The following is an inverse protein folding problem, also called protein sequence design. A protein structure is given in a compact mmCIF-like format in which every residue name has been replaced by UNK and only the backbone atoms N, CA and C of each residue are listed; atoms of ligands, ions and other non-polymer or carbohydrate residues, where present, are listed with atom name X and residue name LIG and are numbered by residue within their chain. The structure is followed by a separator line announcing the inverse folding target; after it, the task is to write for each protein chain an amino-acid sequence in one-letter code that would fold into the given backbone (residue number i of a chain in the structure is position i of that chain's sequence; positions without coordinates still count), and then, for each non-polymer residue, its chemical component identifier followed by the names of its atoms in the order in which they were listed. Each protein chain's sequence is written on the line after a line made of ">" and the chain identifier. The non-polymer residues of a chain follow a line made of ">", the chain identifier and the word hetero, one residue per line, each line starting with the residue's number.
data_IF_876839019617
#
_entry.id   IF_876839019617
#
_cell.length_a   1.000
_cell.length_b   1.000
_cell.length_c   1.000
_cell.angle_alpha   90.00
_cell.angle_beta   90.00
_cell.angle_gamma   90.00
#
_symmetry.space_group_name_H-M   'P 1'
#
loop_
_entity.id
_entity.type
_entity.pdbx_description
1 polymer ?
#
# COMPACT_ATOMS: atom_id res chain seq x y z
N UNK A 1 -24.34 3.22 11.61
CA UNK A 1 -25.14 1.89 10.91
C UNK A 1 -23.66 1.48 10.34
N UNK A 2 -23.36 1.88 9.24
CA UNK A 2 -22.20 1.55 7.90
C UNK A 2 -20.94 0.44 8.83
N UNK A 3 -20.43 1.30 9.99
CA UNK A 3 -19.38 0.42 10.96
C UNK A 3 -19.67 -0.61 11.55
N UNK A 4 -21.11 -0.95 11.93
CA UNK A 4 -21.70 -2.23 12.47
C UNK A 4 -21.57 -3.44 11.34
N UNK A 5 -22.19 -2.77 10.65
CA UNK A 5 -22.53 -3.87 9.26
C UNK A 5 -20.88 -4.34 8.86
N UNK A 6 -20.05 -3.59 8.83
CA UNK A 6 -18.27 -3.91 8.47
C UNK A 6 -17.96 -5.06 9.29
N UNK A 7 -18.44 -4.71 10.83
CA UNK A 7 -17.99 -5.16 11.82
C UNK A 7 -19.03 -6.75 11.76
N UNK A 8 -20.43 -6.49 11.76
CA UNK A 8 -20.43 -7.91 11.35
C UNK A 8 -20.45 -9.20 9.92
N UNK A 9 -19.98 -8.20 8.78
CA UNK A 9 -19.13 -8.93 7.73
C UNK A 9 -17.66 -9.61 8.51
N UNK A 10 -17.33 -8.71 9.16
CA UNK A 10 -16.03 -9.49 9.27
C UNK A 10 -16.30 -10.82 10.32
N UNK A 11 -17.25 -10.98 10.80
CA UNK A 11 -16.90 -12.04 12.37
C UNK A 11 -18.01 -13.09 11.20
N UNK A 12 -18.80 -12.88 10.13
CA UNK A 12 -19.39 -13.81 9.08
C UNK A 12 -17.74 -14.80 8.64
N UNK A 13 -16.98 -13.30 7.81
CA UNK A 13 -15.99 -13.89 7.55
C UNK A 13 -14.85 -14.92 7.93
N UNK A 14 -14.84 -14.69 9.71
CA UNK A 14 -14.33 -15.67 10.62
C UNK A 14 -14.90 -17.09 10.76
N UNK A 15 -16.17 -17.51 10.56
CA UNK A 15 -17.15 -18.42 10.57
C UNK A 15 -16.99 -18.46 9.32
N UNK A 16 -16.70 -18.31 8.75
CA UNK A 16 -16.48 -18.69 6.75
C UNK A 16 -18.21 -18.87 6.17
N UNK A 17 -18.52 -17.77 6.50
CA UNK A 17 -20.08 -17.35 5.83
C UNK A 17 -19.82 -16.29 5.18
N UNK A 18 -19.42 -16.68 3.74
CA UNK A 18 -19.20 -15.66 2.67
C UNK A 18 -20.09 -14.65 2.19
N UNK A 19 -21.47 -15.57 2.10
CA UNK A 19 -22.72 -15.24 1.66
C UNK A 19 -23.28 -13.72 2.70
N UNK A 20 -23.34 -14.27 4.23
CA UNK A 20 -23.86 -13.13 4.75
C UNK A 20 -22.49 -12.17 4.84
N UNK A 21 -21.88 -12.44 4.58
CA UNK A 21 -20.35 -11.35 4.96
C UNK A 21 -20.56 -10.68 3.78
N UNK A 22 -21.02 -10.82 2.25
CA UNK A 22 -21.21 -10.41 1.11
C UNK A 22 -22.60 -9.38 0.77
N UNK A 23 -23.55 -9.91 1.89
CA UNK A 23 -24.83 -9.08 2.11
C UNK A 23 -24.57 -8.08 2.93
N UNK A 24 -24.12 -7.91 4.43
CA UNK A 24 -23.81 -7.23 5.14
C UNK A 24 -22.66 -5.84 4.63
N UNK A 25 -21.64 -6.39 3.63
CA UNK A 25 -20.74 -5.34 2.75
C UNK A 25 -21.60 -4.89 2.45
N UNK A 26 -22.51 -5.28 1.11
CA UNK A 26 -23.27 -4.84 0.07
C UNK A 26 -24.41 -3.83 0.72
N UNK A 27 -24.88 -3.83 1.81
CA UNK A 27 -25.51 -2.93 2.53
C UNK A 27 -24.41 -1.47 3.02
N UNK A 28 -23.49 -2.22 3.84
CA UNK A 28 -22.71 -0.76 3.94
C UNK A 28 -22.24 0.47 3.13
N UNK A 29 -21.52 -0.44 2.12
CA UNK A 29 -21.54 0.40 0.60
C UNK A 29 -22.56 0.90 0.15
N UNK A 30 -23.77 0.89 0.53
CA UNK A 30 -25.29 1.42 -0.26
C UNK A 30 -25.08 2.76 0.76
N UNK A 31 -24.60 2.41 2.11
CA UNK A 31 -24.71 3.35 3.21
C UNK A 31 -23.90 4.55 3.51
N UNK A 32 -22.68 4.04 2.76
CA UNK A 32 -21.61 4.50 2.81
C UNK A 32 -21.69 5.37 1.07
N UNK A 33 -22.51 5.68 0.13
CA UNK A 33 -22.43 6.56 -0.76
C UNK A 33 -23.62 7.25 -0.68
N UNK A 34 -25.22 6.69 0.30
CA UNK A 34 -26.04 7.40 1.10
C UNK A 34 -25.55 8.85 2.26
N UNK A 35 -24.52 8.60 2.56
CA UNK A 35 -24.13 9.06 3.84
C UNK A 35 -22.51 9.11 3.75
N UNK A 36 -22.42 10.59 4.28
CA UNK A 36 -20.86 10.76 4.15
C UNK A 36 -20.35 10.16 6.09
N UNK A 37 -20.46 8.50 5.80
CA UNK A 37 -19.26 8.21 6.79
C UNK A 37 -17.76 8.62 6.60
N UNK A 38 -16.80 8.30 7.43
CA UNK A 38 -15.36 8.63 8.08
C UNK A 38 -14.85 7.88 7.04
N UNK A 39 -14.07 8.44 6.62
CA UNK A 39 -12.83 8.14 5.89
C UNK A 39 -12.34 6.76 6.07
N UNK A 40 -12.07 6.49 8.11
CA UNK A 40 -12.00 5.76 8.57
C UNK A 40 -12.79 4.02 8.26
N UNK A 41 -14.25 4.48 8.52
CA UNK A 41 -15.25 3.13 8.10
C UNK A 41 -15.10 2.91 6.39
N UNK A 42 -15.06 3.89 5.91
CA UNK A 42 -14.87 3.43 4.53
C UNK A 42 -14.06 2.96 4.00
N UNK A 43 -12.64 3.21 4.55
CA UNK A 43 -11.27 2.06 4.44
C UNK A 43 -11.60 0.89 5.16
N UNK A 44 -11.99 0.48 5.91
CA UNK A 44 -12.32 -0.44 6.93
C UNK A 44 -12.76 -1.11 5.59
N UNK A 45 -13.97 -0.73 5.06
CA UNK A 45 -14.85 -1.54 4.79
C UNK A 45 -14.67 -1.84 3.35
N UNK A 46 -13.75 -1.45 2.50
CA UNK A 46 -13.14 -1.55 1.72
C UNK A 46 -11.94 -2.53 1.98
N UNK A 47 -11.52 -2.93 2.78
CA UNK A 47 -9.87 -3.86 3.59
C UNK A 47 -11.05 -4.41 3.66
N UNK A 48 -12.52 -5.28 4.22
CA UNK A 48 -13.09 -6.60 4.36
C UNK A 48 -13.82 -6.78 3.00
N UNK A 49 -14.04 -6.27 2.07
CA UNK A 49 -14.32 -6.81 0.57
C UNK A 49 -13.31 -7.35 0.36
N UNK A 50 -11.59 -6.70 0.50
CA UNK A 50 -10.72 -7.73 -0.07
C UNK A 50 -10.42 -9.06 0.95
N UNK A 51 -10.74 -8.94 2.05
CA UNK A 51 -10.54 -10.08 2.62
C UNK A 51 -11.63 -11.14 2.10
N UNK A 52 -12.87 -10.73 1.90
CA UNK A 52 -13.96 -11.92 1.14
C UNK A 52 -13.31 -12.01 -0.37
N UNK A 53 -12.89 -11.34 -1.03
CA UNK A 53 -11.98 -12.19 -1.94
C UNK A 53 -11.01 -12.71 -2.07
N UNK A 54 -9.73 -12.84 -1.26
CA UNK A 54 -9.26 -13.45 -0.65
C UNK A 54 -9.90 -14.94 -0.92
N UNK A 55 -10.97 -15.29 0.63
CA UNK A 55 -11.63 -16.16 0.99
C UNK A 55 -11.99 -17.22 -0.42
N UNK A 56 -12.70 -15.95 -1.32
CA UNK A 56 -12.98 -17.04 -2.83
C UNK A 56 -11.87 -16.90 -3.67
N UNK A 57 -10.52 -16.65 -3.19
CA UNK A 57 -9.16 -17.64 -4.49
C UNK A 57 -9.55 -16.15 -5.52
N UNK A 58 -10.41 -15.04 -5.36
CA UNK A 58 -10.20 -13.74 -6.19
C UNK A 58 -9.68 -12.98 -6.15
N UNK A 59 -7.91 -12.93 -6.32
CA UNK A 59 -6.73 -12.22 -6.21
C UNK A 59 -6.78 -10.77 -6.60
N UNK A 60 -7.87 -10.76 -8.00
CA UNK A 60 -7.69 -9.89 -9.05
C UNK A 60 -8.78 -8.57 -8.38
N UNK A 61 -10.05 -9.41 -8.05
CA UNK A 61 -10.81 -8.16 -6.69
C UNK A 61 -10.65 -7.79 -5.59
N UNK A 62 -9.15 -8.91 -4.85
CA UNK A 62 -8.96 -8.75 -3.88
C UNK A 62 -7.75 -7.43 -3.94
N UNK A 63 -6.98 -7.19 -4.27
CA UNK A 63 -5.83 -6.32 -4.99
C UNK A 63 -6.83 -4.91 -5.51
N UNK A 64 -7.66 -5.00 -5.70
CA UNK A 64 -8.48 -3.67 -6.40
C UNK A 64 -9.05 -3.00 -5.00
N UNK A 65 -9.70 -3.94 -3.95
CA UNK A 65 -11.00 -3.61 -2.85
C UNK A 65 -8.90 -3.30 -1.64
N UNK A 66 -8.71 -3.41 -1.71
CA UNK A 66 -7.00 -3.54 -0.44
C UNK A 66 -6.89 -2.31 -0.93
N UNK A 67 -6.30 -1.89 -2.37
CA UNK A 67 -5.44 -0.45 -2.90
C UNK A 67 -6.97 0.61 -3.00
N UNK A 68 -8.02 0.43 -2.77
CA UNK A 68 -9.23 1.30 -2.81
C UNK A 68 -9.30 1.83 -1.17
N UNK A 69 -9.14 0.73 -0.50
CA UNK A 69 -8.68 1.01 1.24
C UNK A 69 -7.52 1.72 1.40
N UNK A 70 -6.34 1.57 0.97
CA UNK A 70 -5.05 2.27 0.97
C UNK A 70 -5.67 3.68 0.17
N UNK A 71 -5.77 4.20 -0.48
CA UNK A 71 -6.25 5.37 -1.40
C UNK A 71 -7.23 6.59 -0.40
N UNK A 72 -8.05 6.18 0.65
CA UNK A 72 -8.78 6.44 1.21
C UNK A 72 -7.97 7.58 2.08
N UNK A 73 -6.54 7.67 2.41
CA UNK A 73 -5.96 8.44 3.47
C UNK A 73 -6.08 8.14 4.37
N UNK A 74 -5.83 6.92 5.05
CA UNK A 74 -7.14 6.74 6.43
C UNK A 74 -6.07 7.86 7.06
N UNK A 75 -7.49 8.19 8.56
CA UNK A 75 -6.62 8.73 9.52
C UNK A 75 -5.92 7.99 10.62
N UNK A 76 -6.11 6.86 10.27
CA UNK A 76 -5.58 6.12 11.04
C UNK A 76 -4.50 5.22 10.37
N UNK A 77 -3.02 4.59 11.08
CA UNK A 77 -2.26 4.00 10.81
C UNK A 77 -2.68 2.42 10.73
N UNK A 78 -3.38 1.76 11.17
CA UNK A 78 -4.06 0.81 11.28
C UNK A 78 -4.77 0.32 10.43
N UNK A 79 -5.39 1.21 9.48
CA UNK A 79 -5.96 1.13 7.70
C UNK A 79 -4.79 1.00 7.22
N UNK A 80 -4.01 1.56 7.11
CA UNK A 80 -2.68 1.19 6.13
C UNK A 80 -2.03 -0.16 6.81
N UNK A 81 -1.60 -0.31 7.78
CA UNK A 81 -1.29 -2.14 8.22
C UNK A 81 -1.79 -2.74 7.43
N UNK A 82 -3.34 -2.72 7.77
CA UNK A 82 -4.01 -4.06 7.43
C UNK A 82 -4.07 -4.19 5.78
N UNK A 83 -4.48 -3.40 5.25
CA UNK A 83 -4.20 -2.69 3.45
C UNK A 83 -2.92 -3.10 3.58
N UNK A 84 -1.56 -3.19 3.83
CA UNK A 84 -0.62 -3.78 3.00
C UNK A 84 -0.53 -5.12 3.51
N UNK A 85 -0.84 -5.81 4.44
CA UNK A 85 -0.94 -7.27 4.84
C UNK A 85 -1.81 -7.74 3.58
N UNK A 86 -2.94 -7.84 3.46
CA UNK A 86 -3.99 -7.88 2.61
C UNK A 86 -2.85 -8.17 0.73
N UNK A 87 -2.35 -7.15 0.75
CA UNK A 87 -1.48 -7.39 -0.83
C UNK A 87 -0.63 -7.62 -0.56
N UNK A 88 -0.15 -8.02 0.55
CA UNK A 88 1.05 -8.67 0.79
C UNK A 88 0.48 -10.49 0.38
N UNK A 89 -0.90 -11.20 1.14
CA UNK A 89 -1.24 -11.92 0.53
C UNK A 89 -1.18 -11.89 -0.95
N UNK A 90 -2.12 -11.48 -1.19
CA UNK A 90 -2.28 -11.13 -3.25
C UNK A 90 -1.10 -11.52 -3.60
N UNK A 91 -0.08 -10.52 -3.24
CA UNK A 91 1.36 -10.81 -3.74
C UNK A 91 1.69 -12.32 -3.89
N UNK A 92 2.17 -12.91 -2.57
CA UNK A 92 2.37 -14.04 -2.78
C UNK A 92 1.19 -14.88 -3.62
N UNK A 93 0.39 -15.07 -3.00
CA UNK A 93 -0.99 -15.77 -4.04
C UNK A 93 -0.40 -16.13 -5.39
N UNK A 94 -0.13 -14.63 -6.40
CA UNK A 94 0.69 -14.58 -7.70
C UNK A 94 2.15 -15.13 -7.75
N UNK A 95 1.98 -15.67 -6.59
CA UNK A 95 3.95 -16.15 -7.05
C UNK A 95 5.07 -14.91 -6.79
N UNK A 96 4.78 -13.79 -6.25
CA UNK A 96 5.49 -12.62 -6.08
C UNK A 96 5.93 -12.57 -4.53
N UNK A 97 6.48 -13.21 -4.32
CA UNK A 97 6.70 -13.47 -2.54
C UNK A 97 7.99 -12.89 -1.97
N UNK A 98 8.65 -12.09 -2.92
CA UNK A 98 9.59 -10.86 -2.83
C UNK A 98 9.04 -9.86 -2.37
N UNK A 99 7.76 -9.49 -2.65
CA UNK A 99 6.68 -8.08 -3.20
C UNK A 99 5.98 -8.32 -1.86
N UNK A 100 5.63 -9.70 -1.25
CA UNK A 100 4.55 -9.64 -0.77
C UNK A 100 5.34 -9.98 1.12
N UNK A 101 6.49 -10.43 1.08
CA UNK A 101 7.55 -10.47 1.85
C UNK A 101 8.24 -8.44 2.42
N UNK A 102 8.25 -7.77 1.77
CA UNK A 102 8.31 -6.33 1.45
C UNK A 102 7.45 -5.62 2.64
N UNK A 103 6.23 -5.86 1.96
CA UNK A 103 5.11 -5.02 2.50
C UNK A 103 4.41 -6.10 3.48
N UNK A 104 4.83 -7.05 3.87
CA UNK A 104 4.91 -7.73 5.73
C UNK A 104 5.85 -6.86 5.98
N UNK A 105 7.09 -6.61 6.04
CA UNK A 105 8.34 -6.18 6.74
C UNK A 105 7.91 -4.68 7.28
N UNK A 106 6.88 -3.87 5.79
CA UNK A 106 6.33 -2.36 6.05
C UNK A 106 5.64 -2.25 7.10
N UNK A 107 4.69 -3.50 7.09
CA UNK A 107 3.41 -3.27 7.58
C UNK A 107 3.49 -3.95 8.99
N UNK A 108 4.85 -4.67 9.83
CA UNK A 108 5.47 -5.12 10.58
C UNK A 108 5.75 -3.54 11.20
N UNK A 109 6.58 -3.24 10.71
CA UNK A 109 7.55 -1.77 11.74
C UNK A 109 6.53 -0.89 11.90
N UNK A 110 5.55 -0.52 10.98
CA UNK A 110 4.47 0.34 10.99
C UNK A 110 3.54 0.02 12.41
N UNK A 111 3.44 -1.47 12.34
CA UNK A 111 2.42 -1.68 13.48
C UNK A 111 3.53 -1.59 14.87
N UNK A 112 4.77 -2.00 14.90
CA UNK A 112 5.01 -2.12 15.98
C UNK A 112 5.34 -0.54 16.83
N UNK A 113 5.39 0.60 15.53
CA UNK A 113 5.07 2.17 16.20
C UNK A 113 3.76 2.44 16.86
N UNK A 114 2.94 1.62 15.95
CA UNK A 114 1.59 2.16 16.10
C UNK A 114 0.83 1.16 18.20
N UNK A 115 1.09 0.29 17.81
CA UNK A 115 0.39 -0.79 19.16
C UNK A 115 0.70 -2.47 18.74
N UNK A 116 0.47 -3.00 19.72
CA UNK A 116 0.65 -4.66 20.01
C UNK A 116 0.01 -5.40 19.07
N UNK A 117 0.35 -5.90 18.32
CA UNK A 117 -0.99 -6.43 17.19
C UNK A 117 -1.47 -7.62 17.85
N UNK A 118 -2.61 -7.45 17.19
CA UNK A 118 -3.79 -9.02 18.10
C UNK A 118 -3.40 -9.87 17.05
N UNK A 119 -4.02 -10.69 17.77
CA UNK A 119 -4.09 -12.23 17.32
C UNK A 119 -3.79 -12.99 16.08
N UNK A 120 -5.26 -11.87 15.42
CA UNK A 120 -5.36 -12.18 13.92
C UNK A 120 -4.92 -11.99 12.90
N UNK A 121 -4.14 -10.65 13.34
CA UNK A 121 -3.28 -10.01 12.48
C UNK A 121 -1.73 -10.97 12.42
N UNK A 122 -1.22 -11.03 13.53
CA UNK A 122 -0.29 -11.92 13.81
C UNK A 122 -0.34 -13.03 13.28
N UNK A 123 -1.29 -13.97 12.77
CA UNK A 123 -1.69 -15.39 12.30
C UNK A 123 -1.61 -15.27 10.34
N UNK A 124 -2.20 -14.32 10.32
CA UNK A 124 -2.08 -13.42 8.89
C UNK A 124 -0.36 -13.35 8.33
N UNK A 125 0.11 -12.42 8.85
CA UNK A 125 1.69 -11.88 8.92
C UNK A 125 2.32 -13.29 9.13
N UNK A 126 2.29 -14.26 9.90
CA UNK A 126 3.03 -15.58 10.22
C UNK A 126 2.78 -17.14 9.05
N UNK A 127 1.36 -16.55 8.50
CA UNK A 127 1.29 -17.28 7.53
C UNK A 127 1.89 -16.85 5.82
N UNK A 128 1.62 -15.81 5.76
CA UNK A 128 2.06 -14.92 4.70
C UNK A 128 3.52 -15.50 4.57
N UNK A 129 4.35 -14.90 5.43
CA UNK A 129 5.77 -15.20 5.90
C UNK A 129 6.32 -16.57 5.70
N UNK A 130 5.61 -17.60 6.47
CA UNK A 130 5.78 -18.96 6.46
C UNK A 130 5.83 -19.38 4.66
N UNK A 131 4.78 -19.24 4.01
CA UNK A 131 4.38 -19.77 2.76
C UNK A 131 5.62 -19.36 1.83
N UNK A 132 5.90 -17.52 2.06
CA UNK A 132 6.77 -16.97 0.85
C UNK A 132 8.03 -17.83 1.20
N UNK A 133 8.46 -17.46 2.65
CA UNK A 133 9.74 -17.95 2.79
C UNK A 133 10.24 -19.70 2.39
N UNK A 134 9.12 -20.42 2.44
CA UNK A 134 9.18 -21.69 1.78
C UNK A 134 9.60 -21.27 0.51
N UNK A 135 9.08 -21.02 -0.34
CA UNK A 135 9.07 -20.88 -1.96
C UNK A 135 10.73 -20.14 -1.79
N UNK A 136 10.86 -18.93 -1.52
CA UNK A 136 12.19 -17.98 -1.67
C UNK A 136 13.58 -18.62 -1.11
N UNK A 137 13.20 -19.29 0.40
CA UNK A 137 14.43 -19.31 0.86
C UNK A 137 14.69 -18.69 2.10
N UNK A 138 15.39 -18.67 3.18
CA UNK A 138 15.11 -17.75 4.21
C UNK A 138 16.15 -16.52 4.33
N UNK A 139 16.96 -16.79 3.34
CA UNK A 139 18.09 -15.48 3.23
C UNK A 139 17.71 -14.43 2.29
N UNK A 140 16.91 -14.73 1.46
CA UNK A 140 16.01 -14.14 0.35
C UNK A 140 14.65 -13.26 1.25
N UNK A 141 14.10 -14.06 1.91
CA UNK A 141 13.06 -13.72 2.63
C UNK A 141 13.22 -12.78 3.92
N UNK A 142 14.32 -12.89 4.33
CA UNK A 142 15.19 -12.06 5.33
C UNK A 142 15.48 -10.73 5.03
N UNK A 143 15.77 -10.85 3.37
CA UNK A 143 16.35 -9.56 2.98
C UNK A 143 15.49 -8.64 2.47
N UNK A 144 14.08 -9.11 1.96
CA UNK A 144 12.84 -8.53 1.65
C UNK A 144 12.23 -7.83 2.75
N UNK A 145 12.34 -8.16 3.39
CA UNK A 145 11.17 -8.45 4.81
C UNK A 145 12.12 -6.73 5.28
N UNK A 146 13.32 -7.17 5.65
CA UNK A 146 14.26 -5.86 6.34
C UNK A 146 13.80 -4.79 5.38
N UNK A 147 14.44 -4.85 3.90
CA UNK A 147 13.77 -4.48 2.56
C UNK A 147 12.64 -3.35 3.30
N UNK A 148 11.66 -4.15 3.26
CA UNK A 148 10.63 -3.52 3.58
C UNK A 148 10.30 -2.59 5.06
N UNK A 149 11.09 -3.05 6.17
CA UNK A 149 10.99 -2.41 7.33
C UNK A 149 11.78 -1.11 7.47
N UNK A 150 12.57 -0.82 6.39
CA UNK A 150 13.27 -0.02 6.33
C UNK A 150 12.54 1.21 5.50
N UNK A 151 11.13 1.03 5.28
CA UNK A 151 10.40 1.70 4.29
C UNK A 151 9.73 2.66 5.42
N UNK A 152 9.57 4.22 5.01
CA UNK A 152 8.36 5.00 5.41
C UNK A 152 6.83 4.54 5.47
N UNK A 153 5.88 4.80 6.18
CA UNK A 153 4.70 4.94 5.92
C UNK A 153 4.28 5.05 4.46
N UNK A 154 4.78 6.30 4.06
CA UNK A 154 4.46 6.82 2.63
C UNK A 154 5.08 6.03 1.44
N UNK A 155 6.01 5.60 1.90
CA UNK A 155 6.87 4.66 0.74
C UNK A 155 6.39 3.12 0.46
N UNK A 156 5.94 2.61 1.85
CA UNK A 156 5.26 1.85 2.03
C UNK A 156 4.05 1.54 1.55
N UNK A 157 2.80 2.57 1.51
CA UNK A 157 1.90 2.96 0.84
C UNK A 157 2.07 2.90 -0.64
N UNK A 158 2.89 3.84 -0.82
CA UNK A 158 3.17 3.89 -2.64
C UNK A 158 4.04 2.87 -3.54
N UNK A 159 5.08 1.60 -2.51
CA UNK A 159 5.03 0.56 -3.19
C UNK A 159 4.02 -0.32 -2.60
N UNK A 160 2.88 -0.70 -1.93
CA UNK A 160 1.75 -1.36 -2.14
C UNK A 160 1.31 -0.81 -3.84
N UNK A 161 0.74 0.72 -4.18
CA UNK A 161 -0.25 1.06 -4.82
C UNK A 161 0.20 1.01 -6.37
N UNK A 162 1.86 1.01 -6.29
CA UNK A 162 2.07 0.69 -7.66
C UNK A 162 2.71 -0.40 -8.33
N UNK A 163 2.80 -1.86 -7.32
CA UNK A 163 3.23 -2.82 -8.13
C UNK A 163 4.32 -2.85 -8.40
N UNK A 164 4.77 -3.84 -9.31
CA UNK A 164 6.42 -4.53 -9.30
C UNK A 164 7.29 -3.63 -10.26
N UNK A 165 6.66 -2.41 -10.52
CA UNK A 165 7.46 -1.69 -11.61
C UNK A 165 8.60 -0.99 -10.61
N UNK A 166 8.61 -0.98 -9.60
CA UNK A 166 9.24 0.05 -8.83
C UNK A 166 10.43 -0.75 -8.04
N UNK A 167 11.28 -2.21 -8.43
CA UNK A 167 11.84 -2.89 -7.52
C UNK A 167 13.21 -2.23 -7.83
N UNK A 168 14.03 -1.41 -8.42
CA UNK A 168 14.96 -0.81 -8.76
C UNK A 168 14.80 0.83 -8.56
N UNK A 169 14.03 1.43 -8.49
CA UNK A 169 13.96 3.01 -7.84
C UNK A 169 13.65 2.88 -6.50
N UNK A 170 14.41 3.94 -5.25
CA UNK A 170 13.75 4.19 -4.78
C UNK A 170 12.32 5.37 -4.59
N UNK A 171 12.21 5.79 -5.87
CA UNK A 171 11.01 6.98 -6.04
C UNK A 171 10.20 6.00 -6.34
N UNK A 172 9.11 6.78 -6.05
CA UNK A 172 7.21 6.89 -6.96
C UNK A 172 7.39 7.04 -8.39
N UNK A 173 6.39 6.29 -8.48
CA UNK A 173 6.06 6.34 -10.54
C UNK A 173 5.81 8.15 -10.67
N UNK A 174 5.42 8.56 -9.30
CA UNK A 174 4.48 10.02 -10.09
C UNK A 174 5.88 10.78 -9.29
N UNK A 175 6.92 10.16 -8.36
CA UNK A 175 7.90 10.90 -7.84
C UNK A 175 8.67 10.87 -8.90
N UNK A 176 8.88 9.71 -9.78
CA UNK A 176 9.98 9.61 -11.01
C UNK A 176 9.58 10.41 -12.09
N UNK A 177 8.13 10.11 -12.60
CA UNK A 177 7.67 11.33 -13.51
C UNK A 177 8.18 13.06 -13.18
N UNK A 178 8.03 13.05 -12.11
CA UNK A 178 8.30 14.80 -11.53
C UNK A 178 10.11 14.49 -11.76
N UNK A 179 10.50 13.63 -11.50
CA UNK A 179 11.84 13.89 -11.10
C UNK A 179 12.49 13.14 -13.26
N UNK A 180 12.24 12.78 -13.66
CA UNK A 180 12.06 13.15 -14.86
C UNK A 180 11.97 14.24 -15.95
N UNK A 181 11.30 14.83 -15.74
CA UNK A 181 10.61 15.90 -15.60
C UNK A 181 11.40 17.17 -15.44
N UNK A 182 12.64 16.77 -14.18
CA UNK A 182 13.10 17.58 -13.74
C UNK A 182 14.96 17.73 -14.25
N UNK A 183 14.88 16.32 -14.89
CA UNK A 183 15.69 15.57 -15.67
C UNK A 183 16.07 16.59 -17.14
N UNK A 184 14.69 16.66 -17.58
CA UNK A 184 14.63 17.62 -18.74
C UNK A 184 14.28 19.04 -18.73
N UNK A 185 15.08 19.90 -17.72
CA UNK A 185 14.98 21.02 -17.56
C UNK A 185 13.48 21.71 -17.21
N UNK A 186 12.31 21.41 -17.10
CA UNK A 186 11.32 21.74 -16.80
C UNK A 186 11.53 22.72 -15.32
N UNK A 187 10.57 23.48 -15.32
CA UNK A 187 10.13 24.41 -14.09
C UNK A 187 8.96 23.97 -13.02
N UNK A 188 9.56 24.45 -11.56
CA UNK A 188 7.78 23.57 -10.72
C UNK A 188 6.93 24.05 -11.67
N UNK A 189 6.58 25.15 -12.26
CA UNK A 189 5.41 26.00 -13.17
C UNK A 189 5.05 24.79 -14.35
N UNK A 190 6.12 24.39 -14.88
CA UNK A 190 5.74 24.04 -16.00
C UNK A 190 5.49 22.40 -15.70
N UNK A 191 5.90 21.59 -14.67
CA UNK A 191 5.64 20.48 -13.78
C UNK A 191 3.75 20.34 -13.47
N UNK A 192 3.80 21.32 -12.82
CA UNK A 192 2.80 21.75 -12.00
C UNK A 192 1.24 21.90 -12.98
N UNK A 193 1.68 22.42 -14.39
CA UNK A 193 0.84 22.62 -15.83
C UNK A 193 0.69 21.42 -16.48
N UNK A 194 1.56 20.54 -16.17
CA UNK A 194 1.43 19.90 -17.23
C UNK A 194 1.09 18.58 -16.40
N UNK A 195 0.90 18.60 -15.13
CA UNK A 195 0.94 17.61 -13.69
C UNK A 195 -0.83 17.49 -13.35
N UNK A 196 -0.85 18.63 -13.60
CA UNK A 196 -2.60 19.44 -13.16
C UNK A 196 -2.98 19.86 -11.93
N UNK A 197 -1.53 19.92 -10.97
CA UNK A 197 -1.35 20.56 -9.22
C UNK A 197 -0.95 21.63 -9.34
N UNK A 198 -0.73 22.01 -8.08
CA UNK A 198 -0.18 23.60 -8.02
C UNK A 198 1.57 23.13 -7.48
N UNK A 199 2.04 24.77 -7.89
CA UNK A 199 2.96 24.73 -7.96
C UNK A 199 3.87 24.13 -6.51
N UNK A 200 3.08 24.44 -5.37
CA UNK A 200 3.21 23.79 -4.05
C UNK A 200 3.24 22.42 -3.69
N UNK A 201 2.45 21.33 -4.75
CA UNK A 201 2.52 20.15 -4.93
C UNK A 201 3.93 19.61 -4.73
N UNK A 202 4.24 20.33 -6.35
CA UNK A 202 5.10 20.04 -7.28
C UNK A 202 6.32 20.17 -6.11
N UNK A 203 6.33 21.23 -4.92
CA UNK A 203 7.68 21.89 -4.28
C UNK A 203 8.15 20.56 -3.05
N UNK A 204 6.86 20.36 -2.55
CA UNK A 204 6.97 18.93 -1.39
C UNK A 204 7.14 18.03 -1.73
N UNK A 205 6.39 17.05 -3.44
CA UNK A 205 7.01 16.44 -3.69
C UNK A 205 8.84 16.33 -4.03
N UNK A 206 9.11 17.45 -4.34
CA UNK A 206 10.64 17.80 -4.63
C UNK A 206 11.30 17.56 -3.52
N UNK A 207 10.70 18.14 -2.17
CA UNK A 207 11.31 17.85 -1.04
C UNK A 207 11.72 16.59 -0.65
N UNK A 208 10.21 15.88 -0.12
CA UNK A 208 10.15 14.44 -0.32
C UNK A 208 11.26 13.43 -0.78
N UNK A 209 11.10 14.07 -2.42
CA UNK A 209 12.09 13.09 -3.50
C UNK A 209 13.59 13.45 -2.96
N UNK A 210 14.11 14.57 -2.91
CA UNK A 210 15.69 14.77 -2.39
C UNK A 210 15.81 14.53 -1.41
N UNK A 211 14.82 14.43 0.23
CA UNK A 211 15.16 13.63 0.92
C UNK A 211 14.89 12.14 0.75
N UNK A 212 14.22 11.44 0.55
CA UNK A 212 14.32 9.81 0.23
C UNK A 212 15.43 9.54 -0.48
N UNK A 213 16.46 9.84 -1.37
CA UNK A 213 17.53 10.01 -2.04
C UNK A 213 18.81 10.32 -1.57
N UNK A 214 18.59 11.19 -0.33
CA UNK A 214 20.06 12.22 0.08
C UNK A 214 20.46 13.12 -0.33
N UNK A 215 19.36 13.92 -1.07
CA UNK A 215 20.43 14.59 -2.26
C UNK A 215 19.95 16.05 -2.14
N UNK A 216 21.05 17.11 -2.23
CA UNK A 216 20.75 18.15 -1.77
C UNK A 216 20.05 19.68 -2.85
N UNK A 217 19.88 19.07 -3.51
CA UNK A 217 19.74 20.04 -4.60
C UNK A 217 18.69 19.45 -6.07
N UNK A 218 18.09 20.79 -6.61
CA UNK A 218 17.33 20.14 -7.91
C UNK A 218 18.58 19.64 -9.30
N UNK A 219 19.37 20.32 -8.82
CA UNK A 219 20.63 20.20 -9.91
C UNK A 219 20.97 18.44 -9.56
N UNK A 220 21.53 17.69 -8.36
CA UNK A 220 22.28 16.72 -8.14
C UNK A 220 20.68 15.41 -8.39
N UNK A 221 19.64 15.83 -8.42
CA UNK A 221 18.26 15.26 -8.44
C UNK A 221 18.39 14.71 -10.33
N UNK A 222 18.38 15.94 -10.95
CA UNK A 222 18.43 15.75 -12.35
C UNK A 222 19.60 14.46 -13.13
N UNK A 223 20.72 15.06 -12.03
CA UNK A 223 22.14 14.06 -12.44
C UNK A 223 21.98 12.49 -11.66
N UNK A 224 21.17 12.20 -10.76
CA UNK A 224 21.11 11.37 -10.54
C UNK A 224 19.99 9.84 -11.46
N UNK A 225 19.14 11.17 -11.65
CA UNK A 225 18.21 10.68 -12.93
C UNK A 225 19.19 9.98 -14.39
N UNK A 226 19.72 11.03 -14.67
CA UNK A 226 20.84 10.97 -16.13
C UNK A 226 21.64 9.47 -15.57
N UNK A 227 22.09 9.04 -14.87
CA UNK A 227 22.57 8.37 -14.23
C UNK A 227 21.59 6.66 -14.02
N UNK A 228 20.35 6.94 -13.75
CA UNK A 228 20.15 5.84 -13.27
C UNK A 228 18.93 5.61 -14.26
N UNK A 229 18.53 6.02 -15.51
CA UNK A 229 18.31 5.82 -16.95
C UNK A 229 18.72 5.39 -18.13
N UNK A 230 20.23 5.08 -18.04
CA UNK A 230 21.29 4.63 -18.37
C UNK A 230 21.44 3.50 -18.21
N UNK A 231 21.33 2.29 -18.85
CA UNK A 231 21.97 0.88 -18.48
C UNK A 231 23.32 0.61 -18.46
#
# INVERSE_FOLDING_TARGET
>A
MGNLLNLLACLALRVGDLDAAEADLQEARALVAEHELSTTATAGMWHTFGELEIARGNHDEAEQHFVRSLRIEPDLPQQVVHGLVGLAEVACARGDDERGLRLVGSATAIQDDISAPDHAWQQQVDSVTALATGRLGHARAQAARSAGRRMTIAHAVHYALDGVREAESPLSLRQLEISRSVAKGQTDRQIARELGVSTRTINTYLEEIRTVLGLRSRAELAAWITRYDHP
#
